data_IF_845831926031
#
_entry.id   IF_845831926031
#
_cell.length_a   1.000
_cell.length_b   1.000
_cell.length_c   1.000
_cell.angle_alpha   90.00
_cell.angle_beta   90.00
_cell.angle_gamma   90.00
#
_symmetry.space_group_name_H-M   'P 1'
#
loop_
_entity.id
_entity.type
_entity.pdbx_description
1 polymer ?
#
# COMPACT_ATOMS: atom_id res chain seq x y z
N UNK A 1 -15.10 -28.08 5.19
CA UNK A 1 -15.35 -27.16 4.67
C UNK A 1 -16.56 -27.38 3.61
N UNK A 2 -17.20 -25.94 3.62
CA UNK A 2 -18.31 -25.72 2.84
C UNK A 2 -18.09 -25.70 1.19
N UNK A 3 -18.67 -26.04 0.59
CA UNK A 3 -18.61 -25.59 -1.04
C UNK A 3 -19.74 -24.90 -1.25
N UNK A 4 -19.39 -23.91 -2.11
CA UNK A 4 -19.74 -22.76 -2.82
C UNK A 4 -19.75 -22.66 -4.35
N UNK A 5 -20.56 -23.38 -5.16
CA UNK A 5 -20.85 -22.86 -6.63
C UNK A 5 -21.72 -21.72 -7.26
N UNK A 6 -22.52 -20.58 -6.15
CA UNK A 6 -23.39 -20.15 -6.64
C UNK A 6 -22.95 -18.64 -6.82
N UNK A 7 -22.49 -17.66 -7.44
CA UNK A 7 -22.19 -16.20 -7.49
C UNK A 7 -22.88 -15.17 -6.32
N UNK A 8 -24.41 -16.22 -6.29
CA UNK A 8 -25.74 -15.34 -5.59
C UNK A 8 -25.66 -15.89 -4.25
N UNK A 9 -24.58 -16.85 -3.67
CA UNK A 9 -24.34 -16.59 -2.33
C UNK A 9 -24.09 -15.32 -1.71
N UNK A 10 -24.44 -15.34 -0.51
CA UNK A 10 -24.64 -13.89 0.79
C UNK A 10 -23.15 -14.14 0.67
N UNK A 11 -22.23 -14.93 0.92
CA UNK A 11 -20.55 -14.66 1.54
C UNK A 11 -19.97 -14.05 0.46
N UNK A 12 -19.95 -14.91 -0.67
CA UNK A 12 -19.74 -14.44 -2.24
C UNK A 12 -20.10 -12.91 -3.13
N UNK A 13 -21.14 -12.45 -2.62
CA UNK A 13 -21.92 -11.72 -2.42
C UNK A 13 -20.94 -10.15 -1.68
N UNK A 14 -20.94 -10.72 -0.48
CA UNK A 14 -20.09 -9.70 0.54
C UNK A 14 -18.80 -9.72 -0.21
N UNK A 15 -18.50 -10.85 0.09
CA UNK A 15 -16.58 -10.32 -0.83
C UNK A 15 -16.34 -10.15 -1.79
N UNK A 16 -17.42 -10.34 -2.59
CA UNK A 16 -16.94 -9.16 -3.99
C UNK A 16 -17.35 -8.01 -4.30
N UNK A 17 -18.42 -7.51 -2.87
CA UNK A 17 -18.78 -5.73 -2.73
C UNK A 17 -17.42 -5.36 -1.94
N UNK A 18 -16.30 -5.79 -1.59
CA UNK A 18 -15.25 -5.31 -0.75
C UNK A 18 -14.25 -4.82 -2.38
N UNK A 19 -14.48 -5.29 -3.39
CA UNK A 19 -13.88 -4.84 -4.36
C UNK A 19 -14.06 -2.86 -4.49
N UNK A 20 -14.84 -2.36 -3.98
CA UNK A 20 -15.18 -1.02 -4.01
C UNK A 20 -14.39 -0.50 -2.40
N UNK A 21 -14.45 0.60 -2.70
CA UNK A 21 -13.52 1.01 -1.86
C UNK A 21 -14.01 1.49 -0.66
N UNK A 22 -15.82 2.20 -1.19
CA UNK A 22 -16.09 2.29 -0.11
C UNK A 22 -17.11 1.34 0.93
N UNK A 23 -17.20 0.55 0.42
CA UNK A 23 -17.49 -1.07 1.68
C UNK A 23 -16.11 -1.80 2.21
N UNK A 24 -15.01 -1.50 1.59
CA UNK A 24 -13.50 -1.64 2.56
C UNK A 24 -13.95 -0.57 3.38
N UNK A 25 -13.68 0.80 3.58
CA UNK A 25 -14.16 1.53 4.60
C UNK A 25 -15.07 1.97 5.22
N UNK A 26 -16.39 1.07 5.00
CA UNK A 26 -17.50 0.75 5.95
C UNK A 26 -17.48 -0.51 6.78
N UNK A 27 -16.54 -1.59 6.45
CA UNK A 27 -16.48 -2.37 7.06
C UNK A 27 -15.17 -3.08 7.69
N UNK A 28 -14.22 -1.93 7.50
CA UNK A 28 -12.83 -2.42 7.86
C UNK A 28 -12.28 -3.98 6.97
N UNK A 29 -13.17 -4.49 6.30
CA UNK A 29 -12.19 -5.56 5.27
C UNK A 29 -11.86 -5.04 4.21
N UNK A 30 -11.16 -6.26 3.44
CA UNK A 30 -10.47 -6.72 2.13
C UNK A 30 -10.33 -7.85 1.74
N UNK A 31 -11.01 -7.63 0.46
CA UNK A 31 -10.85 -9.33 -0.51
C UNK A 31 -9.35 -8.92 -1.09
N UNK A 32 -8.42 -10.01 -0.79
CA UNK A 32 -7.18 -10.67 -1.50
C UNK A 32 -7.05 -11.20 -2.38
N UNK A 33 -6.42 -11.40 -3.35
CA UNK A 33 -6.62 -12.58 -4.28
C UNK A 33 -4.68 -13.03 -4.61
N UNK A 34 -4.63 -14.57 -4.46
CA UNK A 34 -3.29 -14.91 -4.71
C UNK A 34 -2.99 -15.11 -3.19
N UNK A 35 -2.50 -17.12 -3.91
CA UNK A 35 -1.67 -17.72 -2.47
C UNK A 35 -0.61 -16.93 -1.68
N UNK A 36 0.50 -16.46 -2.37
CA UNK A 36 1.22 -15.37 -1.73
C UNK A 36 0.82 -14.10 -0.85
N UNK A 37 -0.20 -13.17 -1.23
CA UNK A 37 -0.64 -12.23 -0.62
C UNK A 37 -1.19 -12.57 0.10
N UNK A 38 -1.89 -13.68 0.35
CA UNK A 38 -2.89 -14.55 1.90
C UNK A 38 -1.74 -14.68 2.75
N UNK A 39 -0.29 -15.75 2.02
CA UNK A 39 0.49 -16.15 3.17
C UNK A 39 0.90 -15.14 3.64
N UNK A 40 1.28 -13.86 3.18
CA UNK A 40 2.42 -12.33 3.26
C UNK A 40 0.81 -11.74 4.98
N UNK A 41 -0.07 -12.43 4.33
CA UNK A 41 -1.14 -11.85 5.62
C UNK A 41 -1.14 -12.31 6.62
N UNK A 42 -0.99 -13.90 6.44
CA UNK A 42 -0.50 -14.87 7.55
C UNK A 42 0.94 -14.81 8.29
N UNK A 43 1.65 -14.72 7.44
CA UNK A 43 2.72 -14.33 8.09
C UNK A 43 2.48 -12.65 9.07
N UNK A 44 2.11 -11.87 8.71
CA UNK A 44 1.76 -10.87 9.39
C UNK A 44 0.40 -10.65 10.74
N UNK A 45 0.13 -11.67 10.74
CA UNK A 45 -0.81 -12.28 12.16
C UNK A 45 -1.87 -11.32 11.57
N UNK A 46 -2.56 -11.39 10.32
CA UNK A 46 -3.61 -10.50 9.85
C UNK A 46 -5.08 -11.57 10.30
N UNK A 47 -5.60 -10.82 10.51
CA UNK A 47 -7.12 -11.58 10.78
C UNK A 47 -7.84 -12.22 9.54
N UNK A 48 -7.16 -13.49 9.44
CA UNK A 48 -8.28 -14.30 8.05
C UNK A 48 -9.84 -14.80 8.28
N UNK A 49 -11.10 -13.86 8.09
CA UNK A 49 -12.44 -14.16 8.37
C UNK A 49 -12.73 -15.37 7.36
N UNK A 50 -12.26 -15.32 6.15
CA UNK A 50 -12.94 -16.55 4.97
C UNK A 50 -12.00 -16.51 3.68
N UNK A 51 -11.26 -18.07 3.97
CA UNK A 51 -10.71 -18.47 2.54
C UNK A 51 -11.61 -19.18 1.45
N UNK A 52 -11.15 -18.86 0.42
CA UNK A 52 -12.06 -19.07 -0.79
C UNK A 52 -11.20 -19.65 -1.72
N UNK A 53 -11.13 -21.11 -1.50
CA UNK A 53 -10.01 -21.74 -2.48
C UNK A 53 -10.78 -22.37 -3.87
N UNK A 54 -10.26 -22.99 -5.27
CA UNK A 54 -10.55 -23.36 -5.48
C UNK A 54 -10.52 -25.07 -5.94
N UNK A 55 -9.52 -25.48 -5.17
CA UNK A 55 -8.85 -26.74 -4.97
C UNK A 55 -8.53 -26.74 -3.88
N UNK A 56 -9.02 -27.25 -2.42
CA UNK A 56 -8.65 -27.20 -0.88
C UNK A 56 -7.29 -27.82 -0.95
N UNK A 57 -6.91 -28.89 -1.87
CA UNK A 57 -5.59 -29.96 -1.95
C UNK A 57 -4.56 -29.25 -1.37
N UNK A 58 -4.47 -28.01 -2.29
CA UNK A 58 -2.98 -27.04 -2.40
C UNK A 58 -2.76 -26.03 -1.58
N UNK A 59 -3.87 -25.99 -0.18
CA UNK A 59 -3.69 -24.76 0.29
C UNK A 59 -2.95 -25.91 1.87
N UNK A 60 -2.07 -25.17 2.19
CA UNK A 60 -1.14 -25.48 3.48
C UNK A 60 -1.95 -25.77 4.76
N UNK A 61 -2.22 -26.33 5.43
CA UNK A 61 -2.76 -26.89 6.45
C UNK A 61 -2.51 -26.10 7.47
N UNK A 62 -1.60 -25.41 7.95
CA UNK A 62 -1.86 -24.18 8.99
C UNK A 62 -2.41 -22.92 8.79
N UNK A 63 -2.66 -22.64 7.33
CA UNK A 63 -3.11 -21.45 6.67
C UNK A 63 -5.14 -21.96 6.89
N UNK A 64 -5.23 -23.08 6.21
CA UNK A 64 -6.41 -24.01 7.03
C UNK A 64 -6.98 -23.78 8.16
N UNK A 65 -6.46 -23.67 9.24
CA UNK A 65 -6.64 -23.47 10.68
C UNK A 65 -6.43 -22.47 10.94
N UNK A 66 -5.94 -21.39 10.27
CA UNK A 66 -5.69 -20.18 10.81
C UNK A 66 -7.18 -19.39 10.53
N UNK A 67 -7.52 -19.44 9.59
CA UNK A 67 -8.43 -19.07 9.08
C UNK A 67 -9.90 -19.44 9.60
N UNK A 68 -11.05 -18.22 10.01
CA UNK A 68 -11.62 -18.62 10.63
C UNK A 68 -13.25 -19.04 9.80
N UNK A 69 -13.22 -19.19 8.62
CA UNK A 69 -14.33 -20.00 7.92
C UNK A 69 -13.47 -20.16 6.09
N UNK A 70 -13.50 -21.71 5.86
CA UNK A 70 -12.77 -21.96 4.55
C UNK A 70 -14.06 -22.83 4.04
N UNK A 71 -13.80 -22.17 2.66
CA UNK A 71 -15.33 -22.46 1.47
C UNK A 71 -14.32 -23.26 0.15
N UNK A 72 -14.69 -24.30 -0.23
CA UNK A 72 -14.31 -24.58 -1.79
C UNK A 72 -15.20 -24.05 -2.64
N UNK A 73 -14.72 -23.32 -3.77
CA UNK A 73 -15.13 -23.07 -4.64
C UNK A 73 -14.82 -23.63 -5.85
N UNK A 74 -16.27 -23.39 -7.08
CA UNK A 74 -16.07 -23.32 -8.26
C UNK A 74 -15.34 -22.33 -9.27
N UNK A 75 -14.76 -22.53 -10.20
CA UNK A 75 -14.37 -21.51 -11.10
C UNK A 75 -15.20 -20.48 -11.46
N UNK A 76 -16.29 -20.48 -11.94
CA UNK A 76 -17.45 -19.51 -11.71
C UNK A 76 -17.80 -18.71 -10.31
N UNK A 77 -17.19 -19.35 -9.43
CA UNK A 77 -17.66 -18.24 -8.06
C UNK A 77 -15.69 -17.23 -8.20
N UNK A 78 -15.01 -18.11 -8.45
CA UNK A 78 -13.65 -17.59 -8.65
C UNK A 78 -13.37 -16.25 -9.35
N UNK A 79 -13.85 -16.45 -10.44
CA UNK A 79 -14.19 -15.29 -11.57
C UNK A 79 -14.94 -14.00 -10.86
N UNK A 80 -16.10 -14.73 -10.27
CA UNK A 80 -16.61 -13.55 -9.93
C UNK A 80 -15.53 -12.35 -8.65
N UNK A 81 -14.87 -13.35 -7.78
CA UNK A 81 -14.30 -12.40 -6.68
C UNK A 81 -12.96 -12.25 -7.45
N UNK A 82 -12.80 -12.84 -8.79
CA UNK A 82 -11.24 -12.07 -9.07
C UNK A 82 -11.25 -10.86 -9.87
N UNK A 83 -9.84 -10.13 -9.31
CA UNK A 83 -9.26 -8.56 -9.92
C UNK A 83 -8.73 -8.89 -11.34
N UNK A 84 -8.56 -10.01 -11.14
CA UNK A 84 -7.90 -10.12 -13.02
C UNK A 84 -8.21 -11.32 -13.75
N UNK A 85 -8.11 -11.36 -15.43
CA UNK A 85 -8.43 -12.45 -16.65
C UNK A 85 -8.23 -13.40 -16.21
N UNK A 86 -7.59 -13.60 -15.58
CA UNK A 86 -6.68 -15.03 -15.10
C UNK A 86 -6.79 -15.35 -13.37
N UNK A 87 -8.35 -16.00 -13.08
CA UNK A 87 -8.01 -15.95 -11.14
C UNK A 87 -7.02 -16.92 -11.14
N UNK A 88 -6.55 -16.79 -10.24
CA UNK A 88 -5.25 -17.54 -9.23
C UNK A 88 -6.21 -18.83 -8.42
N UNK A 89 -7.64 -18.64 -7.92
CA UNK A 89 -8.33 -19.82 -7.58
C UNK A 89 -7.82 -20.12 -5.52
N UNK A 90 -7.33 -19.02 -5.02
CA UNK A 90 -7.37 -18.49 -3.63
C UNK A 90 -7.68 -17.00 -3.50
N UNK A 91 -8.30 -16.73 -2.61
CA UNK A 91 -9.14 -15.22 -2.34
C UNK A 91 -9.16 -15.44 -0.61
N UNK A 92 -8.94 -14.31 0.05
CA UNK A 92 -9.15 -14.23 1.25
C UNK A 92 -9.94 -12.99 1.74
N UNK A 93 -11.18 -12.72 2.64
CA UNK A 93 -11.33 -11.56 3.01
C UNK A 93 -10.50 -11.48 4.63
N UNK A 94 -10.07 -10.30 4.13
CA UNK A 94 -9.11 -10.20 5.75
C UNK A 94 -9.54 -8.83 6.72
N UNK A 95 -9.35 -8.63 7.35
CA UNK A 95 -9.45 -7.53 8.58
C UNK A 95 -8.30 -6.50 8.45
N UNK A 96 -8.78 -5.45 7.80
CA UNK A 96 -7.40 -4.02 7.65
C UNK A 96 -6.71 -4.09 9.00
N UNK A 97 -5.21 -3.83 9.06
CA UNK A 97 -4.90 -4.04 10.27
C UNK A 97 -5.35 -1.89 10.86
N UNK A 98 -5.23 -2.34 11.88
CA UNK A 98 -5.77 -0.43 12.47
C UNK A 98 -4.02 -0.50 13.64
N UNK A 99 -3.36 0.75 13.16
CA UNK A 99 -2.06 1.48 13.44
C UNK A 99 -2.46 2.47 14.54
N UNK A 100 -1.66 2.07 15.79
CA UNK A 100 -1.08 2.97 16.93
C UNK A 100 0.17 3.52 16.39
N UNK A 101 -0.05 4.55 15.70
CA UNK A 101 0.86 5.26 15.55
C UNK A 101 1.91 5.63 16.63
N UNK A 102 3.27 5.44 16.90
CA UNK A 102 3.67 5.87 18.18
C UNK A 102 5.24 6.29 17.74
N UNK A 103 5.84 6.78 17.89
CA UNK A 103 7.46 7.22 17.61
C UNK A 103 7.78 7.09 16.49
N UNK A 104 7.16 7.24 15.00
CA UNK A 104 7.67 6.83 13.60
C UNK A 104 8.76 8.03 13.74
N UNK A 105 10.02 7.83 13.26
CA UNK A 105 11.30 8.27 12.81
C UNK A 105 11.77 7.97 11.19
N UNK A 106 10.96 7.11 10.22
CA UNK A 106 11.32 7.58 8.78
C UNK A 106 10.21 7.29 8.41
N UNK A 107 9.63 8.50 7.63
CA UNK A 107 8.07 8.62 7.34
C UNK A 107 8.06 8.37 5.71
N UNK A 108 7.68 8.19 5.07
CA UNK A 108 7.18 8.26 3.71
C UNK A 108 5.58 9.22 3.45
N UNK A 109 5.79 10.52 3.11
CA UNK A 109 4.40 11.24 3.21
C UNK A 109 4.27 11.18 1.39
N UNK A 110 2.75 11.29 1.49
CA UNK A 110 2.23 10.94 -0.36
C UNK A 110 0.86 11.95 -0.23
N UNK A 111 1.51 12.88 -1.13
CA UNK A 111 0.21 13.78 -1.76
C UNK A 111 -0.46 13.33 -3.24
N UNK A 112 -1.46 12.61 -2.67
CA UNK A 112 -2.48 12.67 -3.35
C UNK A 112 -1.96 11.94 -5.08
N UNK A 113 -0.43 10.75 -4.57
CA UNK A 113 -0.32 9.94 -5.97
C UNK A 113 -1.31 9.16 -6.30
N UNK A 114 -1.49 8.98 -7.45
CA UNK A 114 -3.01 8.64 -7.91
C UNK A 114 -3.16 7.38 -8.77
N UNK A 115 -1.84 6.87 -9.21
CA UNK A 115 -1.15 5.61 -10.06
C UNK A 115 -1.23 4.33 -9.47
N UNK A 116 -1.92 3.39 -9.16
CA UNK A 116 -2.03 2.22 -8.36
C UNK A 116 -0.39 1.49 -8.60
N UNK A 117 0.09 1.39 -9.39
CA UNK A 117 1.11 0.79 -9.62
C UNK A 117 2.04 1.91 -9.11
N UNK A 118 2.28 3.14 -9.08
CA UNK A 118 3.32 3.77 -8.13
C UNK A 118 3.38 3.66 -6.71
N UNK A 119 2.11 3.85 -6.33
CA UNK A 119 1.56 3.86 -5.27
C UNK A 119 2.02 2.26 -4.36
N UNK A 120 1.33 1.32 -4.95
CA UNK A 120 2.18 -0.34 -5.04
C UNK A 120 3.90 -0.31 -4.35
N UNK A 121 4.34 -0.04 -5.38
CA UNK A 121 5.71 0.40 -5.87
C UNK A 121 6.40 1.48 -4.63
N UNK A 122 5.83 2.34 -4.28
CA UNK A 122 6.49 3.31 -3.44
C UNK A 122 6.38 2.66 -1.62
N UNK A 123 5.25 1.94 -1.66
CA UNK A 123 4.74 0.75 -0.21
C UNK A 123 5.84 0.24 -0.07
N UNK A 124 6.12 -0.89 -1.15
CA UNK A 124 7.82 -2.43 -1.55
C UNK A 124 8.69 -1.57 -0.83
N UNK A 125 8.73 0.16 -1.98
CA UNK A 125 9.79 0.22 -1.32
C UNK A 125 10.22 0.70 0.11
N UNK A 126 8.94 1.28 0.55
CA UNK A 126 9.41 2.01 1.94
C UNK A 126 9.35 0.67 2.53
N UNK A 127 8.90 -0.35 2.61
CA UNK A 127 8.76 -1.54 3.59
C UNK A 127 10.41 -1.91 3.50
N UNK A 128 10.66 -2.35 1.98
CA UNK A 128 12.72 -2.98 1.75
C UNK A 128 13.34 -1.82 2.21
N UNK A 129 12.92 -0.37 2.42
CA UNK A 129 14.26 -0.05 3.20
C UNK A 129 14.38 0.27 4.59
N UNK A 130 12.79 -0.30 4.82
CA UNK A 130 12.59 -0.31 6.55
C UNK A 130 12.37 0.93 6.90
N UNK A 131 11.40 1.34 6.59
CA UNK A 131 10.91 2.96 7.45
C UNK A 131 9.68 2.67 8.20
N UNK A 132 9.19 3.48 8.77
CA UNK A 132 8.54 2.85 10.07
C UNK A 132 6.73 3.51 9.91
N UNK A 133 6.62 4.53 9.01
CA UNK A 133 5.61 4.42 8.85
C UNK A 133 5.06 4.89 7.12
N UNK A 134 4.06 5.15 6.37
CA UNK A 134 3.47 5.73 5.38
C UNK A 134 2.27 6.38 5.58
N UNK A 135 2.19 7.86 5.40
CA UNK A 135 1.15 8.77 5.55
C UNK A 135 0.57 9.48 4.14
N UNK A 136 -0.75 8.63 4.48
CA UNK A 136 -0.99 9.31 2.79
C UNK A 136 -2.36 10.04 2.81
N UNK A 137 -2.05 11.39 1.94
CA UNK A 137 -2.69 12.68 1.82
C UNK A 137 -4.41 12.19 1.04
N UNK A 138 -5.66 12.31 1.41
CA UNK A 138 -6.78 12.33 1.04
C UNK A 138 -6.90 12.40 -0.50
N UNK A 139 -6.99 11.80 -1.22
CA UNK A 139 -6.79 11.80 -2.61
C UNK A 139 -5.87 10.99 -3.56
N UNK A 140 -5.15 10.36 -2.51
CA UNK A 140 -4.31 8.88 -2.95
C UNK A 140 -4.54 7.74 -3.35
N UNK A 141 -4.36 6.84 -4.23
CA UNK A 141 -5.10 5.79 -4.23
C UNK A 141 -5.13 4.96 -3.28
N UNK A 142 -6.24 4.03 -2.77
CA UNK A 142 -6.52 2.73 -2.35
C UNK A 142 -5.80 1.64 -1.90
N UNK A 143 -4.67 1.78 -0.65
CA UNK A 143 -3.87 0.39 -0.59
C UNK A 143 -4.24 -0.44 -0.64
N UNK A 144 -5.56 -1.27 -0.49
CA UNK A 144 -6.61 -2.23 -0.35
C UNK A 144 -7.25 -2.45 -1.86
N UNK A 145 -7.05 -1.66 -2.83
CA UNK A 145 -7.29 -2.16 -4.19
C UNK A 145 -6.43 -3.05 -5.00
N UNK A 146 -6.84 -3.69 -5.41
CA UNK A 146 -6.58 -5.45 -6.08
C UNK A 146 -5.02 -4.71 -7.19
N UNK A 147 -4.99 -3.82 -7.89
CA UNK A 147 -3.44 -3.11 -8.55
C UNK A 147 -2.45 -2.54 -7.39
N UNK A 148 -2.99 -2.22 -6.34
CA UNK A 148 -1.97 -1.82 -5.47
C UNK A 148 -1.53 -2.99 -4.32
N UNK A 149 -2.11 -3.96 -4.03
CA UNK A 149 -2.20 -5.12 -3.11
C UNK A 149 -0.82 -5.95 -4.33
N UNK A 150 -0.98 -5.86 -5.61
CA UNK A 150 -0.63 -6.62 -6.58
C UNK A 150 0.84 -6.33 -6.52
N UNK A 151 0.93 -5.38 -7.10
CA UNK A 151 2.34 -4.43 -6.76
C UNK A 151 3.10 -4.10 -5.69
N UNK A 152 2.46 -4.36 -4.38
CA UNK A 152 2.98 -3.89 -3.09
C UNK A 152 3.48 -5.72 -3.07
N UNK A 153 3.20 -6.45 -3.37
CA UNK A 153 3.84 -8.12 -3.57
C UNK A 153 3.72 -8.16 -1.63
N UNK A 154 2.57 -7.70 -0.91
CA UNK A 154 2.61 -8.22 0.32
C UNK A 154 2.98 -6.80 1.42
N UNK A 155 3.82 -6.12 0.77
CA UNK A 155 4.39 -5.09 1.60
C UNK A 155 3.49 -4.63 2.52
N UNK A 156 1.80 -3.92 2.15
CA UNK A 156 1.08 -3.39 2.27
C UNK A 156 0.53 -3.99 3.98
N UNK A 157 1.28 -4.98 4.28
CA UNK A 157 1.16 -5.86 5.69
C UNK A 157 2.48 -5.60 6.68
N UNK A 158 3.06 -5.67 6.47
CA UNK A 158 4.62 -5.12 6.93
C UNK A 158 4.55 -3.92 8.00
N UNK A 159 4.27 -3.04 7.42
CA UNK A 159 4.41 -1.76 8.02
C UNK A 159 2.58 -0.74 8.18
N UNK A 160 3.13 0.08 8.78
CA UNK A 160 1.54 1.20 9.31
C UNK A 160 1.50 1.87 7.64
N UNK A 161 0.37 2.13 7.49
CA UNK A 161 -0.11 3.05 6.66
C UNK A 161 -1.15 3.83 6.66
N UNK A 162 -1.48 5.15 6.97
CA UNK A 162 -2.29 5.78 7.88
C UNK A 162 -2.64 6.62 6.35
N UNK A 163 -4.18 7.22 6.67
CA UNK A 163 -4.46 8.61 6.09
C UNK A 163 -4.91 9.82 6.88
N UNK A 164 -3.96 10.49 7.03
CA UNK A 164 -3.91 12.02 7.71
C UNK A 164 -3.61 12.99 6.76
N UNK A 165 -4.10 14.39 6.77
CA UNK A 165 -4.03 15.83 6.42
C UNK A 165 -2.22 15.90 6.99
N UNK A 166 -1.62 16.30 5.54
CA UNK A 166 -0.40 16.04 5.55
C UNK A 166 0.18 17.62 6.07
N UNK A 167 -0.64 18.49 6.12
CA UNK A 167 -0.14 19.54 6.89
C UNK A 167 0.34 19.53 8.58
N UNK A 168 -0.83 19.25 9.12
CA UNK A 168 -0.66 18.90 10.45
C UNK A 168 0.05 17.47 10.81
N UNK A 169 0.42 16.96 9.81
CA UNK A 169 1.44 16.07 10.07
C UNK A 169 3.11 15.85 9.99
N UNK A 170 2.89 17.19 9.31
CA UNK A 170 4.79 18.14 8.86
C UNK A 170 4.58 18.93 10.46
N UNK A 171 3.72 19.69 10.52
CA UNK A 171 3.81 20.49 11.87
C UNK A 171 4.13 20.01 13.01
N UNK A 172 3.28 18.58 13.39
CA UNK A 172 3.87 18.03 14.76
C UNK A 172 5.32 16.94 14.03
N UNK A 173 5.59 16.40 13.23
CA UNK A 173 6.67 15.68 13.01
C UNK A 173 8.11 16.16 13.61
N UNK A 174 8.55 15.35 14.49
CA UNK A 174 10.06 15.19 15.19
C UNK A 174 10.98 14.91 14.24
N UNK A 175 11.59 15.99 13.19
CA UNK A 175 12.62 15.31 13.10
C UNK A 175 12.63 16.15 11.51
N UNK A 176 13.19 16.37 10.57
CA UNK A 176 13.81 17.09 9.03
C UNK A 176 12.83 16.27 7.96
N UNK A 177 11.99 17.47 7.73
CA UNK A 177 10.69 17.15 6.26
C UNK A 177 11.90 17.58 5.04
N UNK A 178 11.35 16.71 4.00
CA UNK A 178 12.37 16.84 2.52
C UNK A 178 10.98 16.63 1.46
N UNK A 179 10.98 17.38 1.17
CA UNK A 179 9.76 17.32 -0.44
C UNK A 179 10.79 17.18 -1.55
N UNK A 180 10.20 16.49 -2.73
CA UNK A 180 10.79 16.31 -3.83
C UNK A 180 10.06 17.49 -4.51
N UNK A 181 10.76 18.29 -5.36
CA UNK A 181 10.37 19.02 -6.24
C UNK A 181 11.67 19.34 -7.31
N UNK A 182 11.35 20.23 -8.51
CA UNK A 182 12.02 20.60 -9.55
C UNK A 182 12.45 21.69 -9.71
N UNK A 183 12.08 22.81 -8.85
CA UNK A 183 12.32 23.91 -8.50
C UNK A 183 12.83 24.24 -7.03
N UNK A 184 13.65 25.04 -6.89
CA UNK A 184 13.84 25.82 -5.27
C UNK A 184 14.11 24.39 -4.25
N UNK A 185 15.30 23.88 -5.17
CA UNK A 185 15.54 22.46 -4.58
C UNK A 185 17.02 22.56 -4.36
N UNK A 186 17.36 21.76 -3.52
CA UNK A 186 19.26 21.45 -3.52
C UNK A 186 19.43 19.76 -4.55
N UNK A 187 20.07 19.86 -4.85
CA UNK A 187 20.49 18.14 -5.44
C UNK A 187 20.67 17.23 -3.84
N UNK A 188 19.93 16.09 -4.13
CA UNK A 188 19.74 15.32 -3.25
C UNK A 188 20.46 14.82 -2.61
N UNK A 189 22.16 14.68 -3.02
CA UNK A 189 23.53 14.52 -2.62
C UNK A 189 24.23 15.33 -1.95
N UNK A 190 23.33 16.76 -1.57
CA UNK A 190 24.14 17.73 -0.79
C UNK A 190 23.12 17.59 0.68
N UNK A 191 22.28 16.52 1.18
CA UNK A 191 21.94 16.37 2.29
C UNK A 191 22.38 14.77 2.94
N UNK A 192 22.96 15.00 3.64
CA UNK A 192 23.38 13.43 4.03
C UNK A 192 22.12 12.17 4.62
N UNK A 193 22.32 11.09 4.74
CA UNK A 193 21.50 10.32 5.70
C UNK A 193 21.06 10.56 6.95
N UNK A 194 19.68 10.43 7.09
CA UNK A 194 19.03 10.91 8.39
C UNK A 194 18.10 9.45 9.22
N UNK A 195 18.63 9.86 10.88
CA UNK A 195 18.65 8.59 11.21
C UNK A 195 16.68 9.59 11.86
N UNK A 196 16.43 10.23 11.34
CA UNK A 196 14.98 10.94 11.91
C UNK A 196 14.37 11.46 10.35
N UNK A 197 13.63 11.28 9.80
CA UNK A 197 13.34 12.01 8.72
C UNK A 197 11.59 11.66 7.94
N UNK A 198 11.21 12.30 7.28
CA UNK A 198 10.11 12.35 6.53
C UNK A 198 9.90 12.87 5.26
N UNK A 199 10.14 11.80 4.26
CA UNK A 199 10.07 12.07 2.70
C UNK A 199 8.94 12.60 2.21
N UNK A 200 8.65 13.64 1.54
CA UNK A 200 7.22 13.95 0.84
C UNK A 200 7.11 13.74 -0.61
N UNK A 201 6.82 13.09 -1.34
CA UNK A 201 6.63 12.94 -2.36
C UNK A 201 4.57 13.28 -2.96
N UNK A 202 4.77 13.64 -4.39
CA UNK A 202 3.65 14.50 -5.07
C UNK A 202 3.36 13.70 -6.57
N UNK A 203 1.83 14.25 -6.57
CA UNK A 203 1.06 13.68 -7.48
C UNK A 203 2.10 13.66 -8.88
N UNK A 204 1.53 12.88 -9.80
CA UNK A 204 2.31 12.48 -11.19
C UNK A 204 2.84 13.66 -11.81
N UNK A 205 1.51 14.32 -12.15
CA UNK A 205 1.27 15.88 -13.03
C UNK A 205 1.94 16.41 -12.12
N UNK A 206 0.85 17.22 -10.98
CA UNK A 206 1.25 18.40 -10.61
C UNK A 206 2.27 18.80 -9.31
N UNK A 207 3.02 17.45 -9.18
CA UNK A 207 3.37 17.28 -8.20
C UNK A 207 3.61 17.93 -6.46
N UNK A 208 4.11 18.16 -6.41
CA UNK A 208 4.08 18.20 -4.58
C UNK A 208 3.39 19.24 -4.58
N UNK A 209 2.18 19.59 -3.59
CA UNK A 209 1.14 20.90 -3.45
C UNK A 209 2.10 22.15 -2.66
N UNK A 210 2.49 22.84 -3.39
CA UNK A 210 3.41 24.10 -3.03
C UNK A 210 3.36 24.50 -1.37
N UNK A 211 2.01 24.59 -1.25
CA UNK A 211 1.80 24.95 0.46
C UNK A 211 2.34 23.83 1.48
N UNK A 212 2.64 22.88 1.20
CA UNK A 212 3.28 21.58 1.64
C UNK A 212 4.94 21.93 1.75
N UNK A 213 5.41 21.80 0.41
CA UNK A 213 6.94 22.52 0.39
C UNK A 213 7.20 23.35 0.79
N UNK A 214 6.79 24.87 1.20
CA UNK A 214 6.79 26.00 1.79
C UNK A 214 7.26 24.93 3.64
N UNK A 215 6.32 24.17 3.72
CA UNK A 215 6.44 23.49 5.56
C UNK A 215 7.48 22.45 5.29
N UNK A 216 8.46 22.24 4.60
CA UNK A 216 9.34 21.03 4.36
C UNK A 216 10.61 21.96 5.11
N UNK A 217 11.39 20.89 5.49
CA UNK A 217 13.01 21.86 5.93
C UNK A 217 13.54 22.05 4.53
N UNK A 218 13.77 20.73 3.44
CA UNK A 218 14.55 21.37 2.02
C UNK A 218 14.09 20.31 1.18
N UNK A 219 13.73 21.18 0.34
CA UNK A 219 13.26 20.85 -1.11
C UNK A 219 14.32 20.09 -1.91
N UNK A 220 14.38 19.10 -2.42
CA UNK A 220 15.19 17.89 -2.68
C UNK A 220 15.22 17.86 -4.48
N UNK A 221 15.68 17.89 -5.08
CA UNK A 221 15.94 17.05 -6.59
C UNK A 221 16.75 16.76 -7.25
N UNK A 222 16.77 15.47 -7.76
CA UNK A 222 17.44 14.48 -8.48
C UNK A 222 17.64 15.13 -10.04
N UNK A 223 18.81 15.36 -10.33
CA UNK A 223 19.40 15.55 -11.33
C UNK A 223 18.90 15.02 -12.57
N UNK A 224 18.57 15.92 -13.43
CA UNK A 224 17.88 14.95 -14.93
C UNK A 224 19.26 15.34 -15.86
N UNK A 225 19.82 14.49 -16.01
CA UNK A 225 20.91 14.65 -17.26
C UNK A 225 21.15 14.34 -18.62
N UNK A 226 19.29 14.24 -18.93
CA UNK A 226 18.82 14.11 -20.36
C UNK A 226 17.74 15.22 -20.84
N UNK A 227 17.33 14.44 -21.36
CA UNK A 227 16.33 15.72 -22.38
C UNK A 227 14.30 14.71 -21.34
N UNK A 228 14.79 14.48 -20.28
CA UNK A 228 13.48 13.80 -19.74
C UNK A 228 13.06 15.15 -19.16
N UNK A 229 11.90 15.61 -18.82
CA UNK A 229 11.18 16.42 -17.68
C UNK A 229 11.78 16.23 -15.99
N UNK A 230 10.97 14.72 -15.98
CA UNK A 230 10.98 14.07 -14.68
C UNK A 230 11.12 12.70 -14.70
N UNK A 231 11.54 12.00 -13.76
CA UNK A 231 11.27 11.28 -13.25
C UNK A 231 10.12 10.44 -12.20
N UNK A 232 9.98 9.25 -13.16
CA UNK A 232 8.15 8.57 -12.29
C UNK A 232 8.47 8.89 -10.80
N UNK A 233 7.42 9.02 -10.14
CA UNK A 233 7.44 9.31 -8.84
C UNK A 233 7.77 7.78 -7.61
N UNK A 234 7.27 6.45 -7.91
CA UNK A 234 8.39 6.18 -7.59
C UNK A 234 9.80 5.72 -7.70
N UNK A 235 10.07 5.64 -8.98
CA UNK A 235 11.41 5.43 -9.03
C UNK A 235 12.29 6.86 -8.52
N UNK A 236 11.76 8.18 -8.34
CA UNK A 236 12.68 9.11 -7.61
C UNK A 236 12.50 8.89 -6.53
N UNK A 237 11.00 8.86 -5.45
CA UNK A 237 10.95 8.19 -4.22
C UNK A 237 11.65 7.13 -3.89
N UNK A 238 12.05 6.06 -4.52
CA UNK A 238 12.66 5.18 -4.13
C UNK A 238 14.54 5.60 -3.85
N UNK A 239 14.82 6.45 -5.00
CA UNK A 239 16.25 6.87 -5.63
C UNK A 239 16.79 7.63 -3.37
N UNK A 240 15.51 8.59 -3.52
CA UNK A 240 15.66 9.50 -2.50
C UNK A 240 15.32 8.87 -0.79
N UNK A 241 14.84 7.91 -1.32
CA UNK A 241 14.53 7.37 0.39
C UNK A 241 15.69 6.49 0.35
N UNK A 242 16.27 5.47 -0.35
CA UNK A 242 17.31 5.14 0.43
C UNK A 242 18.71 5.86 0.43
N UNK A 243 18.74 6.95 -0.42
CA UNK A 243 20.06 7.74 -0.02
C UNK A 243 19.38 8.67 1.93
N UNK A 244 18.54 8.79 2.04
CA UNK A 244 17.83 9.18 3.04
C UNK A 244 18.25 8.59 4.23
N UNK A 245 17.58 6.97 4.23
CA UNK A 245 17.91 6.26 4.87
C UNK A 245 19.39 5.59 5.26
N UNK A 246 20.25 5.53 4.47
CA UNK A 246 21.81 5.49 4.36
C UNK A 246 22.33 4.29 3.57
#
# INVERSE_FOLDING_TARGET
MEMITSAQNSKVKSANKLKKKRERDKTGLALIEGYHLIEEAYKSNLIIQQLYVVDAERLDDNLKQYAQEVFEINLKVAEVLSGTVTPQGFFAVIEKPEYEITSAKQVLLIDCIQDPGNLGTLIRTADAAGLDLIVLEKGTADPYQDKVLRASQGSVFHLPIVTKDLSEFIDNFEGEVYGTALENAVDYHQVSSQDAFALLLGNEGDGVNSKLLEQTTQNLIIPIYGKAESLNVAIAGSIVMYHLKG
#
